data_IF_861841743249
#
_entry.id   IF_861841743249
#
_cell.length_a   1.000
_cell.length_b   1.000
_cell.length_c   1.000
_cell.angle_alpha   90.00
_cell.angle_beta   90.00
_cell.angle_gamma   90.00
#
_symmetry.space_group_name_H-M   'P 1'
#
loop_
_entity.id
_entity.type
_entity.pdbx_description
1 polymer ?
#
# COMPACT_ATOMS: atom_id res chain seq x y z
N UNK A 1 -13.66 -21.79 -19.51
CA UNK A 1 -12.60 -21.85 -18.66
C UNK A 1 -12.29 -20.53 -18.19
N UNK A 2 -12.45 -20.62 -16.29
CA UNK A 2 -12.14 -18.89 -16.49
C UNK A 2 -10.57 -18.52 -17.33
N UNK A 3 -10.00 -17.64 -17.51
CA UNK A 3 -8.70 -17.08 -17.28
C UNK A 3 -8.26 -16.60 -15.88
N UNK A 4 -7.01 -17.44 -16.15
CA UNK A 4 -6.18 -17.14 -15.11
C UNK A 4 -6.42 -15.31 -14.46
N UNK A 5 -6.53 -15.41 -12.89
CA UNK A 5 -6.42 -13.45 -12.78
C UNK A 5 -5.28 -13.26 -12.75
N UNK A 6 -5.34 -11.68 -13.42
CA UNK A 6 -4.05 -11.39 -13.54
C UNK A 6 -3.74 -10.41 -12.27
N UNK A 7 -2.44 -10.91 -11.95
CA UNK A 7 -1.85 -10.21 -10.37
C UNK A 7 -0.77 -9.43 -11.04
N UNK A 8 -0.66 -7.98 -10.24
CA UNK A 8 -0.12 -7.08 -10.60
C UNK A 8 0.13 -6.48 -9.12
N UNK A 9 1.84 -6.58 -9.08
CA UNK A 9 2.97 -5.94 -7.97
C UNK A 9 3.71 -4.80 -8.14
N UNK A 10 3.96 -4.42 -9.44
CA UNK A 10 5.01 -3.33 -9.87
C UNK A 10 4.09 -1.87 -8.77
N UNK A 11 3.79 -1.91 -7.71
CA UNK A 11 3.79 -0.67 -6.68
C UNK A 11 5.06 -0.68 -5.55
N UNK A 12 5.32 0.10 -4.96
CA UNK A 12 6.31 0.43 -3.76
C UNK A 12 6.00 -0.29 -2.59
N UNK A 13 4.95 -0.10 -1.93
CA UNK A 13 4.66 -0.59 -0.79
C UNK A 13 3.20 -0.25 -0.31
N UNK A 14 2.72 -0.10 1.00
CA UNK A 14 1.05 0.17 1.40
C UNK A 14 1.50 1.20 2.87
N UNK A 15 1.04 2.22 2.28
CA UNK A 15 1.29 3.35 3.55
C UNK A 15 -0.62 2.96 4.17
N UNK A 16 -0.63 3.48 5.89
CA UNK A 16 -1.66 3.70 6.36
C UNK A 16 -1.75 5.20 6.47
N UNK A 17 -3.13 5.79 6.94
CA UNK A 17 -3.24 6.88 7.10
C UNK A 17 -4.74 7.09 8.40
N UNK A 18 -4.41 7.60 9.69
CA UNK A 18 -5.17 6.88 10.70
C UNK A 18 -6.06 8.06 10.92
N UNK A 19 -6.03 9.43 10.29
CA UNK A 19 -6.64 10.61 10.97
C UNK A 19 -8.24 10.84 9.95
N UNK A 20 -8.34 10.36 8.56
CA UNK A 20 -9.59 10.60 8.45
C UNK A 20 -10.65 9.38 9.32
N UNK A 21 -11.98 9.47 9.11
CA UNK A 21 -13.32 8.76 9.24
C UNK A 21 -12.91 7.08 9.54
N UNK A 22 -12.34 6.78 8.14
CA UNK A 22 -11.46 5.33 8.08
C UNK A 22 -10.31 5.35 8.36
N UNK A 23 -9.66 4.56 8.67
CA UNK A 23 -8.59 3.90 8.24
C UNK A 23 -8.19 4.12 7.04
N UNK A 24 -6.91 4.54 6.29
CA UNK A 24 -6.67 4.23 4.51
C UNK A 24 -5.83 3.25 4.37
N UNK A 25 -5.92 2.48 3.17
CA UNK A 25 -5.01 1.88 3.06
C UNK A 25 -4.55 2.08 1.35
N UNK A 26 -2.83 2.13 1.05
CA UNK A 26 -2.84 3.37 0.33
C UNK A 26 -1.36 2.74 -0.45
N UNK A 27 -1.54 1.74 -1.50
CA UNK A 27 -0.85 1.07 -2.71
C UNK A 27 0.01 2.82 -3.05
N UNK A 28 1.39 2.41 -2.85
CA UNK A 28 2.18 3.57 -3.31
C UNK A 28 3.28 3.30 -4.72
N UNK A 29 2.64 4.09 -5.90
CA UNK A 29 3.43 3.91 -7.07
C UNK A 29 4.47 4.89 -6.93
N UNK A 30 5.46 4.77 -8.30
CA UNK A 30 6.49 5.33 -8.48
C UNK A 30 6.32 6.81 -9.45
N UNK A 31 5.32 6.74 -9.58
CA UNK A 31 4.54 7.86 -10.67
C UNK A 31 3.05 7.84 -10.45
N UNK A 32 2.38 9.13 -10.31
CA UNK A 32 1.38 9.40 -10.67
C UNK A 32 0.24 9.25 -11.54
N UNK A 33 0.84 9.05 -12.74
CA UNK A 33 0.03 9.00 -13.94
C UNK A 33 -0.06 7.41 -14.27
N UNK A 34 1.18 6.36 -13.74
CA UNK A 34 0.64 4.61 -13.45
C UNK A 34 -0.18 4.87 -12.54
N UNK A 35 -0.30 5.64 -11.11
CA UNK A 35 -1.52 5.64 -10.11
C UNK A 35 -2.87 5.53 -10.41
N UNK A 36 -3.07 6.73 -11.90
CA UNK A 36 -4.00 6.96 -11.96
C UNK A 36 -4.75 6.29 -12.86
N UNK A 37 -4.22 5.71 -13.73
CA UNK A 37 -4.22 4.57 -15.19
C UNK A 37 -4.90 3.48 -14.81
N UNK A 38 -4.03 3.13 -13.58
CA UNK A 38 -4.50 1.66 -13.09
C UNK A 38 -5.49 1.73 -12.07
N UNK A 39 -6.25 3.38 -11.64
CA UNK A 39 -7.12 3.26 -10.84
C UNK A 39 -8.27 3.17 -11.81
N UNK A 40 -8.32 4.13 -13.30
CA UNK A 40 -8.95 4.36 -14.05
C UNK A 40 -9.69 2.93 -14.85
N UNK A 41 -8.39 2.48 -15.42
CA UNK A 41 -8.34 1.08 -16.72
C UNK A 41 -9.30 -0.40 -15.40
N UNK A 42 -9.22 -0.33 -13.60
CA UNK A 42 -9.05 -1.55 -12.91
C UNK A 42 -10.05 -0.91 -12.20
N UNK A 43 -9.50 -0.48 -11.31
CA UNK A 43 -9.99 -0.41 -9.66
C UNK A 43 -11.61 0.50 -9.63
N UNK A 44 -11.63 1.51 -10.52
CA UNK A 44 -12.72 2.21 -10.82
C UNK A 44 -14.26 0.94 -10.74
N UNK A 45 -13.51 0.77 -12.00
CA UNK A 45 -15.13 -0.83 -11.99
C UNK A 45 -15.28 -1.24 -11.06
N UNK A 46 -14.89 -1.99 -9.84
CA UNK A 46 -14.82 -2.70 -8.54
C UNK A 46 -16.29 -2.21 -7.81
N UNK A 47 -16.82 -2.75 -7.99
CA UNK A 47 -18.07 -2.62 -6.83
C UNK A 47 -17.59 -2.97 -5.54
N UNK A 48 -17.46 -1.42 -4.20
CA UNK A 48 -16.90 -1.38 -3.08
C UNK A 48 -17.71 -2.57 -2.05
N UNK A 49 -18.82 -3.27 -1.89
CA UNK A 49 -19.30 -4.63 -1.72
C UNK A 49 -17.94 -5.84 -1.61
N UNK A 50 -17.14 -6.18 -3.41
CA UNK A 50 -17.09 -7.03 -3.76
C UNK A 50 -15.88 -6.83 -3.47
N UNK A 51 -14.95 -5.78 -3.34
CA UNK A 51 -13.34 -5.61 -2.81
C UNK A 51 -12.98 -6.13 -1.74
N UNK A 52 -12.21 -7.17 -1.97
CA UNK A 52 -11.67 -7.93 -0.95
C UNK A 52 -9.91 -7.38 -0.35
N UNK A 53 -9.92 -7.15 0.91
CA UNK A 53 -8.26 -6.81 1.50
C UNK A 53 -7.67 -7.97 2.08
N UNK A 54 -6.43 -8.75 1.63
CA UNK A 54 -6.07 -9.63 2.72
C UNK A 54 -4.90 -9.74 2.65
N UNK A 55 -4.30 -9.98 4.29
CA UNK A 55 -2.96 -9.72 4.71
C UNK A 55 -2.69 -11.09 5.40
N UNK A 56 -1.84 -11.88 4.46
CA UNK A 56 -1.39 -12.96 4.87
C UNK A 56 0.01 -13.33 5.68
N UNK A 57 -0.09 -13.34 6.80
CA UNK A 57 1.44 -13.03 7.77
C UNK A 57 2.09 -14.04 7.27
N UNK A 58 3.71 -14.25 7.60
CA UNK A 58 4.34 -14.89 7.31
C UNK A 58 5.80 -14.60 7.71
N UNK A 59 5.77 -14.87 8.47
CA UNK A 59 7.35 -14.75 9.52
C UNK A 59 7.39 -13.15 9.77
N UNK A 60 8.47 -12.52 9.66
CA UNK A 60 8.82 -11.18 9.55
C UNK A 60 7.84 -10.63 8.51
N UNK A 61 6.99 -10.83 7.44
CA UNK A 61 6.68 -10.32 6.08
C UNK A 61 5.15 -10.58 6.17
N UNK A 62 4.64 -9.80 5.42
CA UNK A 62 2.88 -10.25 5.28
C UNK A 62 2.59 -10.13 3.79
N UNK A 63 1.78 -11.03 2.92
CA UNK A 63 1.27 -10.72 1.58
C UNK A 63 0.40 -9.97 1.80
N UNK A 64 -0.04 -8.62 1.49
CA UNK A 64 -0.49 -7.78 1.15
C UNK A 64 -1.47 -8.16 -0.34
N UNK A 65 -2.55 -8.52 -0.39
CA UNK A 65 -3.73 -8.97 -1.19
C UNK A 65 -4.96 -7.94 -1.54
N UNK A 66 -4.85 -7.62 -2.88
CA UNK A 66 -6.73 -6.96 -2.97
C UNK A 66 -6.56 -6.82 -4.55
N UNK A 67 -8.08 -7.38 -4.04
CA UNK A 67 -8.92 -8.09 -5.64
C UNK A 67 -10.30 -7.77 -5.65
N UNK A 68 -10.96 -7.69 -6.69
CA UNK A 68 -12.60 -7.66 -6.70
C UNK A 68 -12.91 -8.67 -8.02
N UNK A 69 -13.79 -8.28 -7.97
CA UNK A 69 -15.21 -9.25 -9.24
C UNK A 69 -15.09 -7.22 -9.49
N UNK A 70 -14.89 -7.58 -11.08
CA UNK A 70 -15.28 -6.11 -11.59
C UNK A 70 -16.23 -5.98 -12.56
N UNK A 71 -17.11 -5.01 -12.52
CA UNK A 71 -18.57 -4.87 -13.82
C UNK A 71 -17.99 -4.71 -15.31
N UNK A 72 -16.39 -4.85 -15.24
CA UNK A 72 -15.71 -4.99 -16.84
C UNK A 72 -14.63 -6.00 -16.81
N UNK A 73 -15.12 -7.15 -16.58
CA UNK A 73 -14.33 -8.39 -16.12
C UNK A 73 -12.95 -8.70 -17.54
N UNK A 74 -12.87 -7.71 -19.07
CA UNK A 74 -11.83 -8.07 -20.04
C UNK A 74 -11.06 -6.89 -19.01
N UNK A 75 -10.85 -6.48 -18.90
CA UNK A 75 -9.75 -5.32 -17.71
C UNK A 75 -9.91 -5.52 -16.12
N UNK A 76 -10.26 -6.63 -15.83
CA UNK A 76 -9.95 -7.30 -14.05
C UNK A 76 -8.54 -7.34 -13.75
N UNK A 77 -7.95 -6.78 -12.72
CA UNK A 77 -6.45 -7.35 -12.23
C UNK A 77 -6.94 -7.81 -10.60
N UNK A 78 -5.62 -7.78 -10.08
CA UNK A 78 -5.57 -8.08 -8.58
C UNK A 78 -4.20 -7.61 -8.29
N UNK A 79 -4.15 -6.93 -7.13
CA UNK A 79 -2.63 -6.79 -6.92
C UNK A 79 -1.92 -7.41 -5.53
N UNK A 80 -0.97 -7.66 -5.85
CA UNK A 80 -0.23 -8.11 -4.46
C UNK A 80 1.26 -7.53 -4.56
N UNK A 81 1.85 -7.71 -3.21
CA UNK A 81 2.98 -7.88 -2.32
C UNK A 81 3.73 -8.21 -1.24
N UNK A 82 4.85 -8.83 -1.46
CA UNK A 82 5.25 -9.20 -0.39
C UNK A 82 5.87 -8.55 0.59
N UNK A 83 5.49 -7.66 1.44
CA UNK A 83 5.82 -6.38 2.80
C UNK A 83 6.46 -6.69 3.70
N UNK A 84 7.47 -6.22 4.53
CA UNK A 84 7.60 -6.58 5.80
C UNK A 84 6.85 -6.20 6.86
N UNK A 85 6.98 -7.13 7.77
CA UNK A 85 6.00 -6.14 9.50
C UNK A 85 6.01 -4.77 9.28
N UNK A 86 5.64 -3.84 10.05
CA UNK A 86 5.98 -2.22 10.47
C UNK A 86 4.97 -2.35 11.74
N UNK A 87 5.30 -1.21 12.34
CA UNK A 87 4.18 -0.19 13.38
C UNK A 87 3.03 0.24 12.47
N UNK A 88 3.38 0.32 11.72
CA UNK A 88 2.24 0.97 10.78
C UNK A 88 1.08 0.33 10.12
N UNK A 89 1.79 -1.28 9.40
CA UNK A 89 0.51 -2.34 9.61
C UNK A 89 -0.19 -2.96 10.73
N UNK A 90 0.94 -2.94 12.11
CA UNK A 90 0.06 -3.07 13.35
C UNK A 90 -0.58 -2.73 13.76
N UNK A 91 -0.56 -1.22 13.63
CA UNK A 91 -1.14 -0.32 14.32
C UNK A 91 -2.32 -0.09 12.83
N UNK A 92 -2.70 -0.72 11.94
CA UNK A 92 -3.52 -0.08 10.64
C UNK A 92 -4.65 -1.80 11.21
N UNK A 93 -3.71 -2.78 11.60
CA UNK A 93 -4.37 -3.80 12.13
C UNK A 93 -5.44 -4.25 13.36
N UNK A 94 -4.81 -3.54 13.92
CA UNK A 94 -5.86 -2.96 15.58
C UNK A 94 -6.50 -1.88 15.37
N UNK A 95 -6.65 -1.06 14.30
CA UNK A 95 -7.49 -0.06 14.29
C UNK A 95 -8.36 0.18 13.21
N UNK A 96 -8.74 -1.03 12.61
CA UNK A 96 -9.32 -0.62 11.05
C UNK A 96 -10.77 -0.55 10.95
N UNK A 97 -11.18 -1.22 12.47
CA UNK A 97 -12.63 -1.18 12.80
C UNK A 97 -13.66 -1.98 11.52
N UNK A 98 -13.17 -2.90 10.91
CA UNK A 98 -13.89 -3.18 9.75
C UNK A 98 -13.96 -2.64 8.40
N UNK A 99 -13.33 -1.81 8.42
CA UNK A 99 -13.50 -0.95 7.58
C UNK A 99 -12.31 0.03 6.85
N UNK A 100 -12.11 0.19 5.71
CA UNK A 100 -11.26 1.27 5.30
C UNK A 100 -11.52 1.68 4.14
N UNK A 101 -10.95 3.10 3.63
CA UNK A 101 -11.29 3.67 2.10
C UNK A 101 -9.71 3.03 1.80
N UNK A 102 -9.63 2.34 0.45
CA UNK A 102 -8.73 2.39 -0.35
C UNK A 102 -8.35 3.87 -1.40
N UNK A 103 -6.96 3.73 -1.56
CA UNK A 103 -6.86 4.76 -1.95
C UNK A 103 -5.92 4.32 -3.02
N UNK A 104 -5.11 5.12 -3.89
CA UNK A 104 -3.77 4.79 -4.58
C UNK A 104 -2.91 6.20 -4.27
N UNK A 105 -1.67 6.49 -4.14
CA UNK A 105 -0.50 7.38 -4.29
C UNK A 105 0.54 7.29 -5.40
N UNK A 106 1.03 8.46 -5.20
CA UNK A 106 2.40 8.52 -6.21
C UNK A 106 3.39 8.88 -4.60
N UNK A 107 4.39 7.83 -4.64
CA UNK A 107 5.37 8.21 -3.61
C UNK A 107 6.47 8.44 -4.29
N UNK A 108 6.97 9.51 -3.97
CA UNK A 108 8.51 10.38 -3.95
C UNK A 108 9.43 10.64 -2.82
N UNK A 109 10.91 10.41 -2.87
CA UNK A 109 11.20 10.64 -1.55
C UNK A 109 12.16 11.94 -2.41
N UNK A 110 12.25 13.04 -1.48
CA UNK A 110 13.17 14.74 -1.33
C UNK A 110 13.90 14.70 -0.82
N UNK A 111 14.90 15.47 -1.57
CA UNK A 111 16.30 16.01 -0.59
C UNK A 111 15.92 17.27 -0.30
N UNK A 112 16.57 18.09 0.17
CA UNK A 112 16.93 19.58 0.84
C UNK A 112 16.69 20.67 0.21
N UNK A 113 17.52 20.55 -1.32
CA UNK A 113 16.64 21.11 -2.58
C UNK A 113 15.17 20.90 -3.06
N UNK A 114 14.55 19.76 -2.96
CA UNK A 114 13.24 19.51 -3.59
C UNK A 114 12.09 20.62 -3.00
N UNK A 115 12.41 20.93 -1.39
CA UNK A 115 11.68 20.94 -0.19
C UNK A 115 11.42 22.76 -0.53
N UNK A 116 10.57 22.84 0.47
CA UNK A 116 10.83 24.15 0.66
C UNK A 116 11.09 24.13 1.88
N UNK A 117 11.79 25.55 3.16
CA UNK A 117 12.16 25.24 4.77
C UNK A 117 11.34 24.66 5.96
N UNK A 118 9.89 24.90 5.25
CA UNK A 118 9.03 24.13 6.31
C UNK A 118 8.72 22.97 6.19
N UNK A 119 9.56 22.54 4.96
CA UNK A 119 9.66 20.69 4.96
C UNK A 119 9.96 19.83 6.35
N UNK A 120 9.67 18.70 7.29
CA UNK A 120 10.54 17.90 7.97
C UNK A 120 11.23 16.97 7.40
N UNK A 121 12.25 16.53 7.97
CA UNK A 121 13.28 15.93 7.34
C UNK A 121 13.19 14.58 8.33
N UNK A 122 13.30 13.07 8.00
CA UNK A 122 13.26 12.41 9.22
C UNK A 122 13.76 12.07 10.17
N UNK A 123 14.69 13.12 10.66
CA UNK A 123 14.85 12.85 11.99
C UNK A 123 14.06 13.85 12.79
N UNK A 124 12.77 14.78 12.15
CA UNK A 124 12.06 15.36 13.08
C UNK A 124 12.12 16.46 12.62
N UNK A 125 13.11 17.07 12.46
CA UNK A 125 13.47 18.58 12.30
C UNK A 125 13.48 19.07 10.93
N UNK A 126 12.90 20.43 10.85
CA UNK A 126 12.71 21.08 9.92
C UNK A 126 14.09 21.34 8.91
N UNK A 127 13.80 21.71 7.44
CA UNK A 127 14.55 21.95 6.99
C UNK A 127 15.41 23.52 6.81
N UNK A 128 15.07 24.03 8.29
CA UNK A 128 15.65 25.37 8.44
C UNK A 128 16.87 24.84 9.48
N UNK A 129 16.65 23.58 10.06
CA UNK A 129 17.71 23.36 11.06
C UNK A 129 18.60 22.21 9.99
N UNK A 130 19.03 22.29 8.91
CA UNK A 130 19.71 21.75 8.17
C UNK A 130 20.30 22.86 7.08
N UNK A 131 21.70 22.30 7.12
CA UNK A 131 22.57 23.02 6.67
C UNK A 131 24.13 22.18 6.32
N UNK A 132 23.36 21.24 4.73
CA UNK A 132 24.15 20.12 4.63
C UNK A 132 23.88 19.25 5.71
N UNK A 133 24.25 19.03 6.79
CA UNK A 133 23.51 18.24 8.13
C UNK A 133 22.80 18.95 8.97
N UNK A 134 21.99 17.95 9.95
CA UNK A 134 21.10 18.85 10.91
C UNK A 134 22.33 19.69 12.13
N UNK A 135 21.36 20.84 12.80
CA UNK A 135 22.12 21.21 13.08
C UNK A 135 21.68 21.42 14.83
N UNK A 136 20.38 20.99 14.74
CA UNK A 136 20.09 20.29 16.35
C UNK A 136 20.84 19.39 17.00
N UNK A 137 20.98 19.87 18.40
CA UNK A 137 22.61 18.89 19.31
C UNK A 137 21.86 18.22 19.59
N UNK A 138 22.34 16.84 19.50
CA UNK A 138 21.99 15.29 19.76
C UNK A 138 21.55 14.88 18.59
N UNK A 139 21.48 15.45 17.53
CA UNK A 139 20.67 14.94 16.09
C UNK A 139 22.10 14.39 15.27
N UNK A 140 22.25 12.84 14.73
CA UNK A 140 22.95 12.62 14.10
C UNK A 140 23.18 12.64 12.76
N UNK A 141 21.52 13.28 12.00
CA UNK A 141 21.52 13.14 10.82
C UNK A 141 21.58 14.14 9.57
N UNK A 142 22.63 13.19 9.09
CA UNK A 142 24.46 13.94 7.98
C UNK A 142 23.30 14.45 7.00
N UNK A 143 22.19 14.35 6.48
CA UNK A 143 21.79 14.49 5.12
C UNK A 143 19.85 14.90 5.14
N UNK A 144 19.43 16.13 5.01
CA UNK A 144 18.28 16.35 5.05
C UNK A 144 17.84 15.13 3.83
N UNK A 145 16.43 14.47 4.51
CA UNK A 145 15.99 13.57 3.64
C UNK A 145 14.57 13.50 4.19
N UNK A 146 13.44 13.04 3.14
CA UNK A 146 11.68 13.41 3.91
C UNK A 146 11.15 12.96 2.56
N UNK A 147 10.04 12.62 2.64
CA UNK A 147 9.11 12.11 1.25
C UNK A 147 8.00 12.75 0.69
N UNK A 148 7.52 12.69 0.19
CA UNK A 148 5.93 13.59 -0.82
C UNK A 148 5.17 12.26 -1.07
N UNK A 149 3.71 12.18 -0.42
CA UNK A 149 2.68 11.19 -0.97
C UNK A 149 1.59 12.41 -1.52
N UNK A 150 1.24 12.12 -2.61
CA UNK A 150 0.37 12.50 -3.64
C UNK A 150 -0.61 11.68 -4.14
N UNK A 151 -1.58 11.69 -3.01
CA UNK A 151 -3.02 10.44 -3.12
C UNK A 151 -3.51 11.00 -4.06
N UNK A 152 -4.43 10.00 -4.55
CA UNK A 152 -5.36 10.66 -5.72
C UNK A 152 -6.55 10.92 -4.80
N UNK A 153 -7.34 11.74 -5.44
CA UNK A 153 -8.69 12.07 -4.80
C UNK A 153 -9.52 10.69 -4.89
N UNK A 154 -9.92 9.92 -5.30
CA UNK A 154 -10.68 9.25 -5.86
C UNK A 154 -10.48 8.08 -4.50
N UNK A 155 -10.93 7.30 -3.82
CA UNK A 155 -11.80 6.15 -3.04
C UNK A 155 -12.50 5.48 -3.08
N UNK A 156 -12.24 4.40 -2.37
CA UNK A 156 -13.49 2.93 -2.00
C UNK A 156 -13.37 2.92 -1.13
N UNK A 157 -14.64 2.63 -0.52
CA UNK A 157 -14.43 1.67 1.09
C UNK A 157 -14.32 0.21 0.61
N UNK A 158 -13.87 -0.18 1.72
CA UNK A 158 -13.47 -2.00 1.73
C UNK A 158 -14.14 -2.08 3.10
N UNK A 159 -15.01 -3.14 2.76
CA UNK A 159 -15.62 -3.77 4.63
C UNK A 159 -15.35 -5.22 4.67
N UNK A 160 -14.56 -5.67 3.29
CA UNK A 160 -14.09 -7.05 3.45
C UNK A 160 -12.28 -7.47 3.70
N UNK A 161 -12.09 -6.76 5.06
CA UNK A 161 -10.45 -7.03 5.26
C UNK A 161 -10.37 -8.18 6.11
N UNK A 162 -9.66 -9.20 5.60
CA UNK A 162 -9.13 -10.31 6.90
C UNK A 162 -7.27 -9.99 6.45
N UNK A 163 -7.19 -10.98 8.32
CA UNK A 163 -5.66 -10.66 8.61
C UNK A 163 -5.36 -12.65 8.77
N UNK A 164 -4.86 -13.33 7.94
CA UNK A 164 -4.43 -14.57 8.24
C UNK A 164 -3.45 -15.26 8.22
N UNK A 165 -3.00 -16.21 8.86
CA UNK A 165 -1.83 -16.85 8.57
C UNK A 165 -1.88 -17.79 7.47
N UNK A 166 -0.39 -17.80 6.99
CA UNK A 166 -0.13 -18.56 6.07
C UNK A 166 -0.91 -20.12 6.00
N UNK A 167 -1.16 -21.38 6.70
CA UNK A 167 -1.24 -22.60 6.95
C UNK A 167 -3.02 -21.81 6.60
N UNK A 168 -3.77 -21.21 7.03
CA UNK A 168 -5.05 -20.60 7.15
C UNK A 168 -5.83 -20.22 5.22
N UNK A 169 -4.42 -20.45 4.00
CA UNK A 169 -4.75 -19.62 3.33
C UNK A 169 -5.77 -20.22 2.42
N UNK A 170 -5.60 -21.83 2.77
CA UNK A 170 -6.26 -23.16 1.60
C UNK A 170 -7.89 -22.37 2.06
N UNK A 171 -8.20 -21.77 2.96
CA UNK A 171 -9.46 -21.47 3.25
C UNK A 171 -10.42 -20.57 2.38
N UNK A 172 -9.26 -19.53 1.84
CA UNK A 172 -9.37 -18.03 1.47
C UNK A 172 -9.06 -18.27 -0.18
N UNK A 173 -10.30 -18.53 -0.66
CA UNK A 173 -9.86 -18.48 -2.30
C UNK A 173 -8.73 -17.94 -2.86
N UNK A 174 -9.30 -16.28 -2.86
CA UNK A 174 -8.27 -15.59 -3.39
C UNK A 174 -7.07 -15.31 -2.67
N UNK A 175 -6.73 -15.52 -1.30
CA UNK A 175 -5.57 -15.86 -0.74
C UNK A 175 -4.94 -17.18 -1.81
N UNK A 176 -5.11 -17.80 -1.42
CA UNK A 176 -4.85 -19.12 -2.17
C UNK A 176 -4.44 -19.18 -3.78
N UNK A 177 -5.19 -18.98 -4.75
CA UNK A 177 -4.85 -18.39 -5.62
C UNK A 177 -3.53 -17.13 -5.85
N UNK A 178 -3.73 -16.36 -4.89
CA UNK A 178 -2.43 -15.77 -5.09
C UNK A 178 -1.06 -15.99 -4.96
N UNK A 179 -0.96 -16.71 -3.61
CA UNK A 179 -0.12 -17.73 -3.00
C UNK A 179 0.49 -18.54 -4.10
N UNK A 180 -0.78 -19.38 -4.83
CA UNK A 180 -0.29 -20.55 -5.70
C UNK A 180 0.17 -20.40 -6.83
N UNK A 181 -0.20 -18.62 -7.38
CA UNK A 181 0.59 -18.35 -8.84
C UNK A 181 1.73 -17.51 -8.45
N UNK A 182 2.12 -16.88 -7.30
CA UNK A 182 3.67 -16.16 -7.07
C UNK A 182 4.10 -16.73 -6.29
N UNK A 183 4.31 -17.84 -5.40
CA UNK A 183 4.85 -18.31 -4.46
C UNK A 183 5.17 -19.73 -4.54
N UNK A 184 3.99 -20.57 -5.11
CA UNK A 184 4.10 -22.11 -4.55
C UNK A 184 4.55 -22.84 -6.55
N UNK A 185 4.06 -22.11 -7.00
CA UNK A 185 4.19 -22.40 -8.61
C UNK A 185 5.31 -22.46 -9.23
N UNK A 186 6.15 -21.86 -8.41
CA UNK A 186 7.45 -21.01 -9.03
C UNK A 186 8.52 -22.14 -8.32
N UNK A 187 8.07 -22.78 -7.34
CA UNK A 187 9.03 -23.73 -6.06
C UNK A 187 9.22 -25.07 -6.19
N UNK A 188 7.83 -25.50 -7.66
CA UNK A 188 8.79 -26.56 -8.12
C UNK A 188 8.93 -26.41 -9.18
#
# INVERSE_FOLDING_TARGET
MSSPISWFDDFLGVAYRYFDLRMNVIPLFSDRKKASDLWHENVHWWPDPDIKIRFVESGDKYWFILASESVRPDRNTSFFKLLPMSENYLRFKKGHLGEAYLRFASYSEKEEKDVKDGAVCNCGHTKKDHNGSCTIDGCTCTKFTTFELKMLKKKKTVTNIKFLEEKDVKDDSISWNCLYVNKYKNSQ
#
